data_IF_658574680318
#
_entry.id   IF_658574680318
#
_cell.length_a   1.000
_cell.length_b   1.000
_cell.length_c   1.000
_cell.angle_alpha   90.00
_cell.angle_beta   90.00
_cell.angle_gamma   90.00
#
_symmetry.space_group_name_H-M   'P 1'
#
loop_
_entity.id
_entity.type
_entity.pdbx_description
1 polymer ?
#
# COMPACT_ATOMS: atom_id res chain seq x y z
N UNK A 1 4.94 13.33 -12.06
CA UNK A 1 5.63 12.80 -11.34
C UNK A 1 7.02 12.08 -11.72
N UNK A 2 8.39 11.75 -11.44
CA UNK A 2 9.46 11.42 -11.58
C UNK A 2 9.91 10.01 -11.57
N UNK A 3 8.58 9.05 -10.68
CA UNK A 3 8.89 7.84 -9.73
C UNK A 3 8.29 7.24 -10.76
N UNK A 4 7.90 7.80 -12.10
CA UNK A 4 7.14 6.60 -13.17
C UNK A 4 8.60 6.72 -14.07
N UNK A 5 9.57 7.48 -14.19
CA UNK A 5 10.52 7.02 -15.01
C UNK A 5 11.18 5.37 -14.57
N UNK A 6 11.37 4.75 -15.53
CA UNK A 6 11.63 3.10 -15.69
C UNK A 6 12.84 3.04 -14.86
N UNK A 7 13.73 3.67 -14.96
CA UNK A 7 15.10 3.68 -13.86
C UNK A 7 15.08 3.86 -12.38
N UNK A 8 14.12 5.03 -11.68
CA UNK A 8 13.97 5.72 -10.92
C UNK A 8 13.26 4.58 -10.31
N UNK A 9 11.69 3.95 -11.68
CA UNK A 9 10.99 3.08 -10.71
C UNK A 9 11.39 1.44 -9.85
N UNK A 10 12.40 1.03 -10.82
CA UNK A 10 13.24 0.06 -10.72
C UNK A 10 14.09 0.55 -9.03
N UNK A 11 14.71 1.73 -9.26
CA UNK A 11 15.30 2.03 -7.69
C UNK A 11 14.61 2.10 -6.42
N UNK A 12 13.68 2.58 -6.61
CA UNK A 12 11.94 2.60 -5.29
C UNK A 12 11.96 1.48 -5.21
N UNK A 13 12.14 0.33 -5.93
CA UNK A 13 11.46 -0.91 -6.07
C UNK A 13 12.60 -1.69 -5.06
N UNK A 14 13.62 -1.97 -5.58
CA UNK A 14 14.82 -2.37 -5.12
C UNK A 14 15.23 -1.93 -3.39
N UNK A 15 14.86 -0.43 -3.00
CA UNK A 15 14.97 0.18 -1.92
C UNK A 15 13.73 -0.58 -1.02
N UNK A 16 12.57 -0.75 -1.76
CA UNK A 16 11.27 -1.05 -0.99
C UNK A 16 10.90 -2.15 -0.44
N UNK A 17 12.31 -3.35 -1.51
CA UNK A 17 11.95 -4.20 -1.08
C UNK A 17 13.47 -4.84 0.15
N UNK A 18 14.52 -3.96 0.32
CA UNK A 18 14.97 -4.07 1.10
C UNK A 18 14.28 -3.80 2.71
N UNK A 19 13.49 -2.37 2.72
CA UNK A 19 12.96 -1.73 3.44
C UNK A 19 11.89 -2.90 4.14
N UNK A 20 11.40 -3.82 3.32
CA UNK A 20 10.30 -4.43 3.99
C UNK A 20 11.04 -6.10 4.20
N UNK A 21 12.00 -6.00 3.96
CA UNK A 21 12.97 -6.75 5.19
C UNK A 21 13.21 -6.59 6.73
N UNK A 22 13.33 -5.49 7.32
CA UNK A 22 13.83 -4.64 8.10
C UNK A 22 12.67 -5.56 9.32
N UNK A 23 13.67 -5.94 10.38
CA UNK A 23 12.70 -6.35 11.40
C UNK A 23 12.76 -5.34 12.71
N UNK A 24 11.39 -4.48 12.61
CA UNK A 24 11.44 -3.82 13.72
C UNK A 24 10.65 -4.28 15.41
N UNK A 25 11.32 -4.01 16.56
CA UNK A 25 11.01 -4.69 17.81
C UNK A 25 9.56 -3.89 18.07
N UNK A 26 8.84 -5.39 18.04
CA UNK A 26 7.30 -5.24 18.90
C UNK A 26 6.28 -5.66 18.10
N UNK A 27 4.73 -5.29 18.19
CA UNK A 27 4.22 -6.18 17.68
C UNK A 27 4.11 -5.97 16.05
N UNK A 28 3.72 -7.50 15.40
CA UNK A 28 3.95 -7.43 14.02
C UNK A 28 2.12 -7.26 13.23
N UNK A 29 1.05 -7.20 13.66
CA UNK A 29 0.37 -7.13 14.07
C UNK A 29 -0.44 -6.06 12.82
N UNK A 30 -1.18 -6.19 11.26
CA UNK A 30 -1.20 -5.39 11.02
C UNK A 30 -2.03 -3.84 11.01
N UNK A 31 -1.08 -2.48 11.05
CA UNK A 31 -1.73 -1.61 11.48
C UNK A 31 -2.98 -0.95 11.07
N UNK A 32 -2.77 -0.89 9.28
CA UNK A 32 -3.56 -0.49 8.28
C UNK A 32 -5.09 -0.55 9.00
N UNK A 33 -5.74 -1.82 8.91
CA UNK A 33 -7.16 -1.73 9.02
C UNK A 33 -7.36 -0.68 10.73
N UNK A 34 -6.95 -0.98 11.61
CA UNK A 34 -6.78 -0.44 13.04
C UNK A 34 -6.86 0.69 13.16
N UNK A 35 -5.82 1.38 12.32
CA UNK A 35 -5.92 2.89 11.60
C UNK A 35 -6.87 3.35 10.88
N UNK A 36 -7.78 2.78 9.69
CA UNK A 36 -8.29 2.67 9.48
C UNK A 36 -9.70 3.41 10.14
N UNK A 37 -10.37 2.47 10.88
CA UNK A 37 -11.41 2.40 11.66
C UNK A 37 -10.98 3.61 12.66
N UNK A 38 -10.01 3.54 13.15
CA UNK A 38 -9.63 4.76 14.14
C UNK A 38 -10.29 6.21 13.57
N UNK A 39 -9.38 6.19 12.46
CA UNK A 39 -9.88 7.56 11.33
C UNK A 39 -11.42 7.58 11.42
N UNK A 40 -12.06 6.77 11.00
CA UNK A 40 -13.60 6.71 10.26
C UNK A 40 -13.92 6.99 11.62
N UNK A 41 -14.35 6.46 12.95
CA UNK A 41 -14.60 6.93 14.44
C UNK A 41 -14.06 8.32 14.78
N UNK A 42 -13.14 8.84 14.63
CA UNK A 42 -12.55 10.18 15.11
C UNK A 42 -13.05 11.08 13.75
N UNK A 43 -13.42 10.81 12.32
CA UNK A 43 -13.92 11.25 11.72
C UNK A 43 -15.37 11.50 11.80
N UNK A 44 -16.23 10.58 11.99
CA UNK A 44 -18.15 10.63 12.39
C UNK A 44 -18.53 11.22 13.41
N UNK A 45 -17.85 11.83 14.10
CA UNK A 45 -17.62 13.10 15.18
C UNK A 45 -17.49 14.09 15.64
N UNK A 46 -16.91 14.24 13.91
CA UNK A 46 -16.53 15.86 14.25
C UNK A 46 -17.75 17.15 13.91
N UNK A 47 -17.44 17.93 14.27
CA UNK A 47 -18.75 19.23 14.02
C UNK A 47 -17.58 19.90 13.30
N UNK A 48 -18.09 21.38 12.60
CA UNK A 48 -17.53 22.30 12.42
C UNK A 48 -18.16 23.46 12.11
N UNK A 49 -18.21 24.23 12.40
CA UNK A 49 -18.06 25.78 12.61
C UNK A 49 -19.03 26.70 11.96
N UNK A 50 -18.13 26.22 10.47
CA UNK A 50 -18.31 26.72 8.73
C UNK A 50 -19.71 25.54 8.86
N UNK A 51 -21.01 26.47 8.38
CA UNK A 51 -22.16 26.19 8.15
C UNK A 51 -22.03 25.20 6.73
N UNK A 52 -20.86 25.83 5.48
CA UNK A 52 -21.18 25.26 4.27
C UNK A 52 -20.32 23.34 4.69
N UNK A 53 -19.39 23.64 5.12
CA UNK A 53 -18.21 22.40 5.74
C UNK A 53 -19.38 21.88 6.46
N UNK A 54 -19.84 22.22 7.34
CA UNK A 54 -21.19 21.23 8.32
C UNK A 54 -22.04 20.41 7.34
N UNK A 55 -22.87 21.35 6.07
CA UNK A 55 -23.42 20.61 5.40
C UNK A 55 -22.80 19.72 4.55
N UNK A 56 -21.94 19.70 4.07
CA UNK A 56 -20.99 19.13 2.97
C UNK A 56 -20.77 17.28 3.88
N UNK A 57 -20.27 17.95 5.47
CA UNK A 57 -19.96 17.03 6.07
C UNK A 57 -21.17 15.59 6.23
N UNK A 58 -22.50 16.46 6.84
CA UNK A 58 -23.93 15.86 6.58
C UNK A 58 -24.32 14.75 6.15
N UNK A 59 -23.38 15.23 4.71
CA UNK A 59 -23.96 14.23 3.76
C UNK A 59 -23.49 13.18 3.50
N UNK A 60 -22.08 13.10 4.63
CA UNK A 60 -21.80 11.73 4.24
C UNK A 60 -21.86 10.50 5.10
N UNK A 61 -22.43 9.11 4.72
CA UNK A 61 -22.90 8.53 5.28
C UNK A 61 -21.51 7.46 5.89
N UNK A 62 -21.17 8.23 6.94
CA UNK A 62 -20.45 7.15 7.78
C UNK A 62 -20.47 5.69 8.56
N UNK A 63 -21.93 5.74 8.05
CA UNK A 63 -22.35 4.14 7.95
C UNK A 63 -22.33 3.13 7.09
N UNK A 64 -22.45 3.99 5.74
CA UNK A 64 -22.11 2.87 4.86
C UNK A 64 -20.34 3.05 4.27
N UNK A 65 -19.81 3.75 4.40
CA UNK A 65 -18.23 3.16 4.29
C UNK A 65 -17.57 2.60 5.21
N UNK A 66 -18.23 2.96 6.47
CA UNK A 66 -18.17 1.59 7.62
C UNK A 66 -17.84 -0.20 6.91
N UNK A 67 -19.26 0.02 6.33
CA UNK A 67 -19.84 -1.31 6.01
C UNK A 67 -18.88 -1.84 4.84
N UNK A 68 -18.89 -0.87 3.80
CA UNK A 68 -17.60 -0.80 2.68
C UNK A 68 -16.34 -1.04 3.38
N UNK A 69 -15.62 -0.16 4.03
CA UNK A 69 -14.75 -0.70 4.92
C UNK A 69 -14.55 -2.13 5.69
N UNK A 70 -15.25 -2.64 5.95
CA UNK A 70 -15.63 -3.58 6.80
C UNK A 70 -15.50 -5.10 5.65
N UNK A 71 -16.27 -5.12 4.50
CA UNK A 71 -16.25 -6.07 3.42
C UNK A 71 -14.90 -6.06 2.97
N UNK A 72 -14.49 -4.62 2.53
CA UNK A 72 -12.85 -4.74 1.54
C UNK A 72 -12.41 -5.62 2.54
N UNK A 73 -12.17 -5.56 4.13
CA UNK A 73 -11.20 -5.99 5.05
C UNK A 73 -11.19 -7.18 4.91
N UNK A 74 -12.51 -8.04 5.22
CA UNK A 74 -12.89 -8.83 5.07
C UNK A 74 -12.34 -9.69 3.85
N UNK A 75 -12.74 -9.24 2.99
CA UNK A 75 -12.05 -9.99 1.30
C UNK A 75 -11.21 -9.93 1.31
N UNK A 76 -9.95 -8.89 1.99
CA UNK A 76 -8.79 -9.20 1.86
C UNK A 76 -7.64 -9.63 3.05
N UNK A 77 -8.26 -10.16 3.88
CA UNK A 77 -8.12 -11.17 4.74
C UNK A 77 -8.03 -13.01 4.20
N UNK A 78 -9.04 -13.06 3.43
CA UNK A 78 -8.40 -14.48 3.00
C UNK A 78 -7.40 -14.33 1.87
N UNK A 79 -6.94 -13.03 1.39
CA UNK A 79 -5.87 -13.28 0.50
C UNK A 79 -4.23 -13.89 1.52
N UNK A 80 -4.30 -13.88 2.64
CA UNK A 80 -3.18 -14.27 3.74
C UNK A 80 -1.77 -13.16 3.49
N UNK A 81 -2.28 -11.91 2.52
CA UNK A 81 -1.25 -11.11 2.18
C UNK A 81 -0.06 -11.03 3.46
N UNK A 82 1.36 -11.04 2.88
CA UNK A 82 2.39 -11.11 3.82
C UNK A 82 2.71 -9.67 4.19
N UNK A 83 2.97 -10.00 5.65
CA UNK A 83 2.84 -8.76 6.54
C UNK A 83 4.26 -8.11 6.69
N UNK A 84 4.67 -7.04 6.56
CA UNK A 84 6.29 -6.26 6.70
C UNK A 84 5.96 -5.34 7.44
N UNK A 85 7.48 -4.71 7.43
CA UNK A 85 7.26 -3.34 8.23
C UNK A 85 7.49 -2.41 6.67
N UNK A 86 6.42 -1.87 7.04
CA UNK A 86 5.79 -0.76 5.46
C UNK A 86 6.01 0.63 5.88
N UNK A 87 6.21 1.51 5.24
CA UNK A 87 6.46 2.40 4.77
C UNK A 87 4.75 3.48 5.42
N UNK A 88 4.02 3.09 4.10
CA UNK A 88 2.86 3.60 4.33
C UNK A 88 2.49 4.91 3.34
N UNK A 89 3.50 5.48 3.45
CA UNK A 89 3.62 7.16 2.64
C UNK A 89 4.36 7.10 1.83
N UNK A 90 4.60 6.17 0.50
CA UNK A 90 5.66 6.82 -0.44
C UNK A 90 5.32 7.59 -1.29
N UNK A 91 4.80 8.68 -0.93
CA UNK A 91 4.82 9.76 -1.77
C UNK A 91 5.54 10.36 -2.61
N UNK A 92 5.94 11.19 -4.07
CA UNK A 92 7.06 11.71 -4.17
C UNK A 92 7.44 12.39 -3.51
N UNK A 93 6.90 13.34 -2.33
CA UNK A 93 8.06 14.19 -1.30
C UNK A 93 8.59 13.21 -0.05
N UNK A 94 8.32 11.90 -0.10
CA UNK A 94 9.01 11.37 0.86
C UNK A 94 10.11 10.09 0.13
N UNK A 95 10.42 10.07 -1.29
CA UNK A 95 11.64 10.06 -1.64
C UNK A 95 12.78 11.09 -2.19
N UNK A 96 13.53 10.79 -1.57
CA UNK A 96 15.04 11.27 -1.79
C UNK A 96 15.92 10.70 -2.53
N UNK A 97 16.57 11.41 -3.98
CA UNK A 97 17.56 10.99 -5.02
C UNK A 97 18.33 11.65 -4.77
N UNK A 98 19.59 10.86 -4.41
CA UNK A 98 21.13 11.30 -4.42
C UNK A 98 21.92 11.06 -6.35
N UNK A 99 22.01 12.13 -6.53
CA UNK A 99 22.22 12.16 -7.93
C UNK A 99 23.77 11.58 -7.90
N UNK A 100 24.82 12.05 -7.07
CA UNK A 100 26.02 11.56 -7.01
C UNK A 100 26.53 10.39 -6.61
N UNK A 101 25.83 9.48 -5.76
CA UNK A 101 25.61 7.89 -5.45
C UNK A 101 24.87 7.44 -5.83
N UNK A 102 23.99 7.80 -6.93
CA UNK A 102 22.32 7.22 -7.42
C UNK A 102 21.88 6.32 -6.37
N UNK A 103 21.84 7.00 -4.94
CA UNK A 103 21.48 6.40 -4.38
C UNK A 103 20.05 6.81 -3.87
N UNK A 104 18.62 5.99 -3.39
CA UNK A 104 17.08 6.60 -3.20
C UNK A 104 17.54 6.35 -1.47
N UNK A 105 16.63 7.19 -1.06
CA UNK A 105 16.40 6.66 0.45
C UNK A 105 15.07 7.12 0.34
N UNK A 106 14.77 6.74 1.64
CA UNK A 106 13.13 7.29 1.76
C UNK A 106 13.05 7.98 3.42
N UNK A 107 12.10 8.60 3.45
CA UNK A 107 12.20 9.61 4.59
C UNK A 107 10.53 10.08 4.87
N UNK A 108 10.40 10.40 6.10
CA UNK A 108 9.26 10.71 7.03
C UNK A 108 8.84 9.42 7.42
N UNK A 109 8.77 8.80 8.01
CA UNK A 109 8.00 7.42 8.70
C UNK A 109 7.25 7.54 9.85
N UNK A 110 6.51 8.61 9.49
CA UNK A 110 5.53 9.02 10.28
C UNK A 110 4.25 7.81 10.19
N UNK A 111 3.91 7.23 9.61
CA UNK A 111 2.61 6.02 9.14
C UNK A 111 3.89 4.95 9.34
N UNK A 112 5.23 4.63 9.27
CA UNK A 112 5.77 3.60 10.06
C UNK A 112 5.60 2.35 10.75
N UNK A 113 4.92 1.75 10.08
CA UNK A 113 4.26 0.43 10.96
C UNK A 113 4.36 -1.16 10.31
N UNK A 114 4.15 -2.06 11.01
CA UNK A 114 3.86 -3.85 10.36
C UNK A 114 2.39 -3.29 9.71
N UNK A 115 2.67 -3.48 8.59
CA UNK A 115 1.29 -3.67 7.02
C UNK A 115 1.71 -4.31 6.38
N UNK A 116 0.17 -4.50 5.35
CA UNK A 116 0.75 -5.75 4.24
C UNK A 116 1.36 -5.09 3.28
N UNK A 117 2.56 -5.90 2.76
CA UNK A 117 3.21 -5.38 1.75
C UNK A 117 2.69 -4.72 0.45
N UNK A 118 1.18 -5.97 -0.03
CA UNK A 118 0.81 -5.11 -1.15
C UNK A 118 -0.03 -4.24 -0.91
N UNK A 119 -0.39 -3.27 0.27
CA UNK A 119 -0.95 -2.31 0.49
C UNK A 119 -0.22 -1.13 0.42
N UNK A 120 1.09 -1.36 0.62
CA UNK A 120 2.72 -0.26 0.75
C UNK A 120 3.21 0.10 -1.08
N UNK A 121 2.74 -1.37 -1.45
CA UNK A 121 3.10 -1.05 -3.25
C UNK A 121 1.93 -0.08 -3.98
N UNK A 122 0.91 -0.79 -3.50
CA UNK A 122 -0.32 -0.19 -3.87
C UNK A 122 -0.48 1.72 -3.84
N UNK A 123 -0.59 2.20 -2.48
CA UNK A 123 -0.74 3.20 -2.20
C UNK A 123 0.67 3.85 -3.05
N UNK A 124 1.69 3.76 -3.01
CA UNK A 124 2.73 3.96 -3.97
C UNK A 124 2.39 4.52 -5.36
N UNK A 125 1.52 3.36 -6.18
CA UNK A 125 0.91 3.33 -7.49
C UNK A 125 0.27 4.48 -7.47
N UNK A 126 -0.80 4.80 -6.16
CA UNK A 126 -1.81 6.04 -6.41
C UNK A 126 -1.31 6.78 -6.76
N UNK A 127 -0.19 7.41 -5.93
CA UNK A 127 0.63 8.47 -6.01
C UNK A 127 1.19 9.26 -6.98
N UNK A 128 0.85 8.23 -8.44
CA UNK A 128 1.29 8.93 -9.61
C UNK A 128 0.36 9.64 -10.34
N UNK A 129 -0.74 9.16 -9.51
CA UNK A 129 -2.24 10.47 -9.60
C UNK A 129 -1.53 12.11 -9.07
N UNK A 130 -1.04 12.00 -8.32
CA UNK A 130 -0.50 12.81 -7.14
C UNK A 130 -2.12 13.96 -6.83
N UNK A 131 -1.56 15.26 -6.42
CA UNK A 131 -2.60 15.60 -5.29
C UNK A 131 -3.69 16.09 -6.37
N UNK A 132 -3.33 15.96 -7.61
CA UNK A 132 -4.70 16.88 -8.50
C UNK A 132 -5.24 15.58 -8.69
N UNK A 133 -5.22 13.88 -8.14
CA UNK A 133 -5.64 12.88 -8.38
C UNK A 133 -6.05 12.01 -9.45
N UNK A 134 -4.81 12.43 -10.66
CA UNK A 134 -5.18 12.45 -12.29
C UNK A 134 -5.21 10.92 -12.45
N UNK A 135 -6.29 9.95 -12.15
CA UNK A 135 -5.76 8.71 -12.24
C UNK A 135 -5.52 7.89 -13.45
N UNK A 136 -5.36 9.09 -14.64
CA UNK A 136 -5.23 8.47 -16.09
C UNK A 136 -3.31 8.03 -16.28
N UNK A 137 -2.50 8.92 -14.88
CA UNK A 137 -1.19 8.91 -14.74
C UNK A 137 -0.89 7.07 -13.77
N UNK A 138 -1.99 6.73 -13.18
CA UNK A 138 -2.11 5.36 -12.73
C UNK A 138 -0.98 4.54 -13.66
N UNK A 139 0.17 3.66 -13.12
CA UNK A 139 0.57 2.82 -13.89
C UNK A 139 -0.08 1.99 -14.28
N UNK A 140 -0.11 1.48 -15.59
CA UNK A 140 -0.30 0.16 -16.34
C UNK A 140 0.23 -0.70 -16.25
N UNK A 141 -0.62 -2.26 -16.48
CA UNK A 141 0.43 -3.28 -16.25
C UNK A 141 1.71 -4.11 -16.82
N UNK A 142 2.42 -3.03 -17.98
CA UNK A 142 4.01 -2.90 -17.98
C UNK A 142 4.67 -2.40 -17.04
N UNK A 143 4.50 -1.67 -16.48
CA UNK A 143 4.63 -0.72 -15.89
C UNK A 143 5.05 -1.08 -14.31
N UNK A 144 3.81 -1.80 -13.96
CA UNK A 144 3.54 -2.41 -12.47
C UNK A 144 4.13 -3.68 -12.94
N UNK A 145 4.24 -4.27 -13.75
CA UNK A 145 5.49 -5.79 -13.63
C UNK A 145 6.78 -5.07 -13.77
N UNK A 146 7.47 -4.13 -14.53
CA UNK A 146 8.76 -3.69 -14.52
C UNK A 146 8.71 -3.52 -12.87
N UNK A 147 8.53 -2.86 -12.17
CA UNK A 147 8.02 -2.12 -10.57
C UNK A 147 8.39 -4.04 -10.23
N UNK A 148 7.43 -4.91 -10.31
CA UNK A 148 7.73 -6.22 -9.74
C UNK A 148 8.63 -6.99 -9.47
N UNK A 149 9.22 -7.09 -10.75
CA UNK A 149 10.44 -7.81 -11.51
C UNK A 149 11.54 -6.96 -10.50
N UNK A 150 11.82 -5.62 -10.29
CA UNK A 150 12.88 -5.25 -9.68
C UNK A 150 12.84 -5.43 -8.38
N UNK A 151 11.44 -5.18 -7.43
CA UNK A 151 11.00 -5.90 -6.59
C UNK A 151 11.29 -6.93 -5.93
N UNK A 152 11.45 -8.41 -6.83
CA UNK A 152 11.63 -9.20 -6.24
C UNK A 152 12.86 -10.00 -6.58
N UNK A 153 13.52 -8.89 -8.13
CA UNK A 153 14.82 -9.49 -8.60
C UNK A 153 16.02 -10.49 -6.96
N UNK A 154 16.11 -9.90 -6.21
CA UNK A 154 16.76 -10.54 -4.99
C UNK A 154 16.18 -11.49 -4.38
N UNK A 155 15.30 -12.68 -4.81
CA UNK A 155 15.10 -13.69 -4.07
C UNK A 155 15.68 -14.50 -5.12
N UNK A 156 16.36 -15.10 -4.48
CA UNK A 156 16.47 -16.87 -5.26
C UNK A 156 15.07 -17.77 -5.05
N UNK A 157 14.72 -18.14 -6.43
CA UNK A 157 13.53 -18.31 -6.40
C UNK A 157 12.59 -20.27 -5.88
N UNK A 158 12.04 -19.16 -4.53
CA UNK A 158 11.17 -20.12 -3.86
C UNK A 158 9.47 -19.90 -4.82
N UNK A 159 9.50 -20.68 -5.74
CA UNK A 159 7.96 -20.61 -6.41
C UNK A 159 7.55 -21.93 -5.86
N UNK A 160 6.85 -22.05 -4.48
CA UNK A 160 6.33 -22.97 -4.04
C UNK A 160 5.16 -23.53 -4.82
N UNK A 161 5.40 -24.17 -5.81
CA UNK A 161 4.33 -24.47 -6.46
C UNK A 161 3.09 -25.35 -5.69
N UNK A 162 2.16 -24.33 -6.17
CA UNK A 162 0.88 -24.51 -5.82
C UNK A 162 0.50 -25.67 -6.38
N UNK A 163 0.28 -27.09 -5.91
CA UNK A 163 -0.23 -28.35 -6.67
C UNK A 163 -2.01 -27.97 -6.56
N UNK A 164 -2.11 -27.11 -7.74
CA UNK A 164 -3.77 -27.19 -8.42
C UNK A 164 -3.63 -28.29 -8.25
N UNK A 165 -4.78 -29.38 -8.51
CA UNK A 165 -5.84 -30.90 -8.73
C UNK A 165 -5.05 -31.86 -8.63
N UNK A 166 -5.30 -32.39 -7.50
CA UNK A 166 -5.70 -34.22 -7.84
C UNK A 166 -6.30 -34.66 -6.25
N UNK A 167 -7.37 -34.30 -5.92
CA UNK A 167 -8.14 -34.67 -5.46
C UNK A 167 -10.56 -34.48 -5.89
N UNK A 168 -10.30 -34.68 -6.89
CA UNK A 168 -11.93 -34.87 -7.27
C UNK A 168 -11.77 -36.17 -8.32
N UNK A 169 -11.17 -36.68 -8.16
CA UNK A 169 -10.95 -38.66 -8.52
C UNK A 169 -10.92 -39.47 -7.72
N UNK A 170 -11.63 -39.40 -6.60
CA UNK A 170 -11.27 -41.21 -6.44
C UNK A 170 -12.68 -41.26 -5.08
N UNK A 171 -14.24 -41.84 -5.44
CA UNK A 171 -14.71 -42.24 -4.77
C UNK A 171 -15.81 -42.82 -5.88
N UNK A 172 -15.86 -43.73 -5.41
CA UNK A 172 -15.92 -45.45 -6.01
C UNK A 172 -17.91 -45.60 -5.46
#
# INVERSE_FOLDING_TARGET
SDMKEPRIAAEIAKQLQKFHQVDIPGSKEPQLWNDVFKFLKKASVLKFEDNEKQKRYEMISFREIQDEVKELKDLSDLLHAPVVFAHNDLLSGNLMLNDLEEKLYFIDFEYGSYSYRGFDIANHFNEYAGFECDYNLYPDKDVQYHFFRNYLSDRPSEVCEFNTLSSLDKTN
#
